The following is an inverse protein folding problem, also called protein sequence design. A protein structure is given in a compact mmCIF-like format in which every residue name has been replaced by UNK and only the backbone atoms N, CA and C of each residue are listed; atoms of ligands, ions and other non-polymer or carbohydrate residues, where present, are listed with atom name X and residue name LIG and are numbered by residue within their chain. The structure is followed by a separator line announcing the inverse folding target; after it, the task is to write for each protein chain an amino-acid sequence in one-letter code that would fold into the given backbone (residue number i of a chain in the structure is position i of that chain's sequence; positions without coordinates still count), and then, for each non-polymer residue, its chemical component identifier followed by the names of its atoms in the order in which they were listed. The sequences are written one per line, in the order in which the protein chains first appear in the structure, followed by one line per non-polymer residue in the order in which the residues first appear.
data_IF_672622495573
#
_entry.id   IF_672622495573
#
_cell.length_a   1.000
_cell.length_b   1.000
_cell.length_c   1.000
_cell.angle_alpha   90.00
_cell.angle_beta   90.00
_cell.angle_gamma   90.00
#
_symmetry.space_group_name_H-M   'P 1'
#
loop_
_entity.id
_entity.type
_entity.pdbx_description
1 polymer ?
#
# COMPACT_ATOMS: atom_id res chain seq x y z
N UNK A 1 0.50 2.71 20.77
CA UNK A 1 1.52 1.58 19.66
C UNK A 1 0.87 1.78 18.35
N UNK A 2 1.20 2.93 17.13
CA UNK A 2 0.22 3.10 15.93
C UNK A 2 0.25 1.57 14.91
N UNK A 3 -0.88 1.59 15.16
CA UNK A 3 -0.98 0.14 14.02
C UNK A 3 -0.51 0.27 12.48
N UNK A 4 -0.40 -0.89 12.16
CA UNK A 4 0.53 -1.16 10.79
C UNK A 4 -0.66 -0.40 9.76
N UNK A 5 -1.76 -0.49 9.93
CA UNK A 5 -2.59 0.71 9.74
C UNK A 5 -2.49 1.80 9.25
N UNK A 6 -2.07 2.19 10.32
CA UNK A 6 -1.78 3.89 10.51
C UNK A 6 -0.50 4.17 9.95
N UNK A 7 0.60 3.54 9.71
CA UNK A 7 1.65 3.58 9.15
C UNK A 7 1.20 3.73 7.78
N UNK A 8 0.75 2.71 7.25
CA UNK A 8 0.22 2.43 5.77
C UNK A 8 -0.63 4.19 5.26
N UNK A 9 -1.53 4.32 6.11
CA UNK A 9 -2.17 5.39 6.06
C UNK A 9 -1.68 6.74 5.87
N UNK A 10 -0.86 7.01 6.65
CA UNK A 10 -0.39 8.49 6.71
C UNK A 10 1.09 8.29 5.63
N UNK A 11 1.70 7.45 5.43
CA UNK A 11 2.71 6.99 4.17
C UNK A 11 1.63 7.25 2.87
N UNK A 12 -0.15 6.52 2.34
CA UNK A 12 -0.50 7.24 1.29
C UNK A 12 -0.85 8.34 1.00
N UNK A 13 -1.21 9.09 2.45
CA UNK A 13 -1.55 10.74 3.05
C UNK A 13 -0.10 11.30 1.84
N UNK A 14 1.00 10.69 2.19
CA UNK A 14 2.21 11.63 1.83
C UNK A 14 2.30 11.66 0.69
N UNK A 15 1.52 10.83 -0.57
CA UNK A 15 1.67 10.67 -1.86
C UNK A 15 0.92 11.51 -2.50
N UNK A 16 1.42 12.51 -3.63
CA UNK A 16 0.41 12.80 -4.44
C UNK A 16 -0.28 12.64 -5.23
N UNK A 17 -1.82 12.95 -5.62
CA UNK A 17 -3.01 12.62 -6.41
C UNK A 17 -2.02 11.70 -7.69
N UNK A 18 -1.45 11.84 -8.39
CA UNK A 18 -0.16 11.20 -9.61
C UNK A 18 0.81 10.34 -9.13
N UNK A 19 0.92 10.23 -7.84
CA UNK A 19 1.95 8.87 -7.53
C UNK A 19 0.92 8.12 -6.88
N UNK A 20 -0.17 8.43 -6.09
CA UNK A 20 -1.17 7.63 -5.72
C UNK A 20 -1.80 6.83 -6.75
N UNK A 21 -2.20 7.32 -7.75
CA UNK A 21 -2.45 7.14 -8.67
C UNK A 21 -1.37 5.75 -9.58
N UNK A 22 -0.10 5.75 -9.38
CA UNK A 22 0.48 5.33 -10.01
C UNK A 22 1.44 4.23 -8.68
N UNK A 23 0.96 4.23 -7.99
CA UNK A 23 0.79 3.05 -6.75
C UNK A 23 -0.53 2.39 -6.81
N UNK A 24 -1.14 2.72 -6.90
CA UNK A 24 -2.83 1.61 -7.13
C UNK A 24 -2.09 0.78 -8.74
N UNK A 25 -2.19 1.53 -9.67
CA UNK A 25 -1.16 0.94 -10.90
C UNK A 25 -0.31 -0.14 -10.39
N UNK A 26 0.68 -0.45 -9.99
CA UNK A 26 1.52 -1.05 -9.74
C UNK A 26 1.28 -1.85 -8.07
N UNK A 27 0.10 -1.69 -7.27
CA UNK A 27 0.04 -2.88 -6.65
C UNK A 27 -1.25 -3.34 -7.37
N UNK A 28 -1.61 -3.29 -8.75
CA UNK A 28 -2.30 -4.18 -9.43
C UNK A 28 -1.60 -4.17 -10.13
N UNK A 29 0.17 -4.32 -10.23
CA UNK A 29 0.53 -5.38 -10.97
C UNK A 29 1.92 -6.05 -10.17
N UNK A 30 2.29 -6.16 -8.75
CA UNK A 30 2.95 -6.48 -7.69
C UNK A 30 2.69 -8.29 -7.66
N UNK A 31 3.84 -8.75 -8.08
CA UNK A 31 3.21 -10.51 -7.52
C UNK A 31 2.91 -10.43 -5.91
N UNK A 32 2.02 -11.61 -5.66
CA UNK A 32 1.03 -11.71 -4.65
C UNK A 32 1.89 -12.92 -4.07
N UNK A 33 1.85 -13.46 -2.79
CA UNK A 33 2.24 -14.81 -2.66
C UNK A 33 1.11 -15.20 -2.55
N UNK A 34 1.14 -16.91 -2.42
CA UNK A 34 0.43 -17.96 -3.37
C UNK A 34 -0.35 -17.97 -1.97
N UNK A 35 -2.12 -18.49 -2.25
CA UNK A 35 -3.29 -18.14 -1.28
C UNK A 35 -3.48 -16.12 -1.37
N UNK A 36 -2.99 -15.47 -1.51
CA UNK A 36 -3.08 -14.26 -1.63
C UNK A 36 -4.11 -13.60 -3.42
N UNK A 37 -5.18 -12.91 -2.91
CA UNK A 37 -6.05 -12.30 -4.57
C UNK A 37 -5.84 -11.38 -4.51
N UNK A 38 -5.43 -10.77 -5.52
CA UNK A 38 -5.42 -9.34 -6.11
C UNK A 38 -6.37 -9.13 -6.24
N UNK A 39 -6.67 -7.14 -5.32
CA UNK A 39 -7.90 -6.43 -6.01
C UNK A 39 -7.73 -5.88 -7.16
N UNK A 40 -8.92 -5.62 -7.66
CA UNK A 40 -8.95 -5.53 -9.12
C UNK A 40 -9.06 -4.31 -9.28
N UNK A 41 -8.03 -4.21 -10.32
CA UNK A 41 -7.33 -2.57 -10.89
C UNK A 41 -8.73 -1.72 -10.64
N UNK A 42 -9.90 -2.08 -11.35
CA UNK A 42 -11.18 -1.28 -11.20
C UNK A 42 -11.68 -0.94 -9.52
N UNK A 43 -11.24 -1.53 -8.87
CA UNK A 43 -11.74 -1.67 -7.45
C UNK A 43 -10.72 -0.34 -6.79
N UNK A 44 -9.45 -0.86 -7.72
CA UNK A 44 -8.26 0.06 -6.29
C UNK A 44 -8.15 1.41 -6.87
N UNK A 45 -8.54 1.96 -8.37
CA UNK A 45 -8.91 3.18 -8.91
C UNK A 45 -9.96 4.44 -7.71
N UNK A 46 -10.67 3.08 -7.35
CA UNK A 46 -12.21 4.00 -6.86
C UNK A 46 -12.15 4.36 -5.09
N UNK A 47 -11.22 3.71 -5.00
CA UNK A 47 -10.47 3.57 -3.20
C UNK A 47 -9.96 4.92 -2.73
N UNK A 48 -10.28 5.49 -2.09
CA UNK A 48 -9.92 6.85 -1.32
C UNK A 48 -8.70 6.22 -0.49
N UNK A 49 -7.45 7.32 0.35
CA UNK A 49 -6.70 6.74 0.81
C UNK A 49 -6.87 5.83 2.17
N UNK A 50 -8.09 6.53 2.57
CA UNK A 50 -8.69 5.46 3.86
C UNK A 50 -9.04 3.98 3.48
N UNK A 51 -10.12 3.86 2.46
CA UNK A 51 -10.64 2.66 2.04
C UNK A 51 -9.30 1.69 1.41
N UNK A 52 -8.51 2.31 0.77
CA UNK A 52 -7.36 1.41 0.22
C UNK A 52 -6.51 1.00 1.54
N UNK A 53 -6.38 1.81 2.19
CA UNK A 53 -5.12 1.14 3.56
C UNK A 53 -5.97 0.05 4.48
N UNK A 54 -7.52 0.47 4.17
CA UNK A 54 -8.62 -0.59 4.94
C UNK A 54 -8.21 -1.48 4.28
N UNK A 55 -8.48 -2.08 2.56
CA UNK A 55 -8.58 -2.67 2.29
C UNK A 55 -7.42 -3.59 1.74
N UNK A 56 -6.03 -2.87 2.14
CA UNK A 56 -4.59 -3.76 2.06
C UNK A 56 -5.05 -4.20 3.19
N UNK A 57 -5.08 -3.57 4.42
CA UNK A 57 -5.04 -4.74 5.85
C UNK A 57 -6.36 -6.09 5.40
N UNK A 58 -7.27 -5.55 5.32
CA UNK A 58 -8.53 -6.88 5.46
C UNK A 58 -8.18 -7.95 4.23
N UNK A 59 -7.56 -7.40 3.20
CA UNK A 59 -7.28 -8.44 2.31
C UNK A 59 -5.54 -9.05 2.47
N UNK A 60 -4.35 -8.55 2.84
CA UNK A 60 -3.38 -8.52 2.69
C UNK A 60 -2.71 -8.71 4.46
N UNK A 61 -3.68 -8.74 5.62
CA UNK A 61 -3.49 -8.48 6.87
C UNK A 61 -2.18 -7.41 7.00
N UNK A 62 -2.08 -7.12 8.30
CA UNK A 62 -1.40 -6.16 8.24
C UNK A 62 0.40 -6.03 8.28
N UNK A 63 0.79 -7.41 8.24
CA UNK A 63 2.07 -7.32 8.23
C UNK A 63 2.37 -7.26 6.70
N UNK A 64 2.06 -8.20 6.15
CA UNK A 64 1.78 -8.70 4.63
C UNK A 64 1.69 -7.42 3.58
N UNK A 65 0.62 -6.67 4.21
CA UNK A 65 0.17 -5.36 3.62
C UNK A 65 1.17 -4.29 3.70
N UNK A 66 1.73 -4.26 4.68
CA UNK A 66 2.83 -3.23 4.75
C UNK A 66 3.99 -3.53 3.98
N UNK A 67 4.57 -4.82 3.96
CA UNK A 67 5.18 -5.56 3.05
C UNK A 67 5.01 -5.29 1.61
N UNK A 68 4.28 -5.41 1.37
CA UNK A 68 3.41 -4.84 0.13
C UNK A 68 3.68 -3.43 -0.73
N UNK A 69 3.19 -2.64 0.47
CA UNK A 69 3.23 -0.99 0.29
C UNK A 69 4.58 -0.73 0.40
N UNK A 70 5.77 -1.21 1.14
CA UNK A 70 6.87 -0.79 1.04
C UNK A 70 7.42 -1.32 -0.60
N UNK A 71 7.13 -2.45 -1.27
CA UNK A 71 7.55 -3.35 -2.34
C UNK A 71 7.26 -2.20 -3.14
N UNK A 72 6.03 -1.52 -3.28
CA UNK A 72 5.25 -0.63 -4.71
C UNK A 72 6.04 0.64 -4.24
N UNK A 73 6.58 1.05 -3.41
CA UNK A 73 6.74 2.46 -2.80
C UNK A 73 8.37 2.12 -3.64
N UNK A 74 9.03 1.17 -3.18
CA UNK A 74 10.33 0.97 -3.63
C UNK A 74 10.47 1.69 -5.37
N UNK A 75 9.65 -0.03 -5.27
CA UNK A 75 9.69 0.26 -7.17
C UNK A 75 9.10 1.75 -7.71
N UNK A 76 8.43 2.01 -7.28
CA UNK A 76 8.51 3.80 -7.27
C UNK A 76 9.46 5.23 -6.94
N UNK A 77 10.45 4.40 -6.53
CA UNK A 77 11.56 4.80 -6.07
C UNK A 77 11.35 6.33 -4.82
N UNK A 78 9.97 5.43 -3.76
CA UNK A 78 9.68 6.34 -2.52
C UNK A 78 10.37 6.00 -1.63
N UNK A 79 12.11 5.96 -1.54
CA UNK A 79 12.51 5.34 -0.63
C UNK A 79 12.04 5.51 0.86
N UNK A 80 12.31 7.04 0.98
CA UNK A 80 11.60 7.76 2.07
C UNK A 80 10.77 7.35 2.67
N UNK A 81 9.44 7.00 2.40
CA UNK A 81 8.16 6.51 2.48
C UNK A 81 8.18 5.13 3.03
N UNK A 82 9.14 4.52 1.97
CA UNK A 82 9.53 2.88 2.21
C UNK A 82 9.78 2.59 3.81
N UNK A 83 10.76 3.53 3.82
CA UNK A 83 11.45 3.61 5.13
C UNK A 83 11.37 4.14 6.00
N UNK A 84 10.28 4.96 6.27
CA UNK A 84 8.97 5.06 7.03
C UNK A 84 8.35 4.29 7.42
N UNK A 85 7.73 3.35 6.60
CA UNK A 85 6.69 2.52 6.95
C UNK A 85 7.72 1.57 7.17
N UNK A 86 8.68 1.35 7.14
CA UNK A 86 9.18 -0.06 7.24
C UNK A 86 9.82 -0.44 8.84
N UNK A 87 10.27 1.30 9.49
CA UNK A 87 10.40 1.85 10.78
C UNK A 87 9.48 1.36 11.79
N UNK A 88 8.51 1.44 10.64
CA UNK A 88 6.80 1.73 11.75
C UNK A 88 5.96 0.00 12.11
N UNK A 89 6.55 -0.54 11.18
CA UNK A 89 6.19 -1.99 11.18
C UNK A 89 6.97 -2.83 12.37
#
# INVERSE_FOLDING_TARGET
MGTKREAILKVLENLTPEELKKFKMKLGTVPLREGFERIPRGALGQLDIVDLTDKLVASYYEDYAAELVVAVLRDMRMLEEAARLQRAA
#
